data_IF_781168477244
#
_entry.id   IF_781168477244
#
_cell.length_a   1.000
_cell.length_b   1.000
_cell.length_c   1.000
_cell.angle_alpha   90.00
_cell.angle_beta   90.00
_cell.angle_gamma   90.00
#
_symmetry.space_group_name_H-M   'P 1'
#
loop_
_entity.id
_entity.type
_entity.pdbx_description
1 polymer ?
#
# COMPACT_ATOMS: atom_id res chain seq x y z
N UNK A 1 5.77 15.98 -17.30
CA UNK A 1 6.07 17.37 -17.04
C UNK A 1 6.11 17.72 -15.80
N UNK A 2 6.67 17.63 -14.98
CA UNK A 2 6.46 17.31 -13.31
C UNK A 2 5.71 18.68 -12.62
N UNK A 3 5.04 18.48 -12.33
CA UNK A 3 4.48 20.01 -11.86
C UNK A 3 5.69 20.31 -10.71
N UNK A 4 5.55 22.19 -10.91
CA UNK A 4 6.19 22.45 -10.15
C UNK A 4 6.46 22.55 -8.28
N UNK A 5 5.21 21.44 -8.03
CA UNK A 5 4.86 21.57 -6.99
C UNK A 5 5.06 19.92 -5.58
N UNK A 6 5.67 19.18 -6.92
CA UNK A 6 5.94 17.47 -6.84
C UNK A 6 5.19 17.00 -6.44
N UNK A 7 3.58 17.15 -7.11
CA UNK A 7 2.63 16.57 -7.93
C UNK A 7 2.57 16.07 -9.17
N UNK A 8 1.80 14.95 -9.46
CA UNK A 8 1.95 14.19 -11.28
C UNK A 8 0.95 15.04 -11.82
N UNK A 9 0.34 16.58 -11.67
CA UNK A 9 -0.56 16.98 -12.09
C UNK A 9 -0.26 18.52 -12.78
N UNK A 10 -0.56 19.04 -13.72
CA UNK A 10 -0.08 20.37 -14.19
C UNK A 10 -1.23 21.02 -14.24
N UNK A 11 -1.16 22.73 -14.21
CA UNK A 11 -2.02 23.68 -14.31
C UNK A 11 -2.25 23.96 -16.12
N UNK A 12 -1.42 23.18 -16.89
CA UNK A 12 -1.67 23.90 -19.03
C UNK A 12 -3.15 23.41 -18.68
N UNK A 13 -3.72 24.35 -19.60
CA UNK A 13 -4.64 24.57 -19.91
C UNK A 13 -4.82 23.69 -21.08
N UNK A 14 -6.19 22.68 -21.33
CA UNK A 14 -6.19 21.20 -22.18
C UNK A 14 -7.01 22.17 -23.53
N UNK A 15 -6.26 22.52 -24.09
CA UNK A 15 -7.23 23.25 -25.51
C UNK A 15 -7.89 22.18 -26.33
N UNK A 16 -9.19 22.59 -26.05
CA UNK A 16 -10.29 21.74 -26.82
C UNK A 16 -10.76 22.39 -27.96
N UNK A 17 -10.29 23.25 -28.35
CA UNK A 17 -11.02 24.12 -29.42
C UNK A 17 -10.57 23.70 -30.78
N UNK A 18 -9.69 22.62 -31.01
CA UNK A 18 -9.42 21.26 -31.99
C UNK A 18 -10.18 20.20 -31.91
N UNK A 19 -11.00 20.28 -30.39
CA UNK A 19 -11.92 18.52 -30.73
C UNK A 19 -13.35 19.10 -31.44
N UNK A 20 -13.68 20.37 -31.14
CA UNK A 20 -14.73 20.90 -31.85
C UNK A 20 -14.64 21.03 -33.44
N UNK A 21 -14.11 21.39 -34.13
CA UNK A 21 -13.51 21.64 -35.18
C UNK A 21 -13.85 20.60 -36.41
N UNK A 22 -13.60 19.17 -35.22
CA UNK A 22 -12.79 17.86 -36.79
C UNK A 22 -13.84 16.94 -35.97
N UNK A 23 -13.86 16.12 -37.38
CA UNK A 23 -14.58 15.04 -36.90
C UNK A 23 -13.57 13.97 -37.76
N UNK A 24 -13.58 12.85 -36.54
CA UNK A 24 -12.65 11.74 -37.20
C UNK A 24 -12.83 10.15 -36.37
N UNK A 25 -12.42 9.64 -37.04
CA UNK A 25 -12.47 8.20 -36.44
C UNK A 25 -10.26 7.94 -36.40
N UNK A 26 -10.62 7.18 -35.17
CA UNK A 26 -9.13 7.65 -34.69
C UNK A 26 -8.78 5.89 -34.43
N UNK A 27 -7.85 5.18 -34.83
CA UNK A 27 -6.89 4.38 -34.67
C UNK A 27 -5.59 4.47 -34.63
N UNK A 28 -5.04 3.99 -33.21
CA UNK A 28 -3.40 4.23 -32.83
C UNK A 28 -3.26 2.96 -32.32
N UNK A 29 -2.33 1.97 -33.07
CA UNK A 29 -1.32 1.09 -32.21
C UNK A 29 -0.35 1.37 -32.43
N UNK A 30 0.12 1.18 -31.07
CA UNK A 30 2.11 1.14 -30.65
C UNK A 30 2.47 -0.07 -30.61
N UNK A 31 3.51 -0.47 -30.66
CA UNK A 31 4.29 -1.15 -29.88
C UNK A 31 4.77 -0.94 -28.51
N UNK A 32 4.90 0.35 -28.18
CA UNK A 32 5.24 0.64 -26.74
C UNK A 32 4.69 2.09 -26.54
N UNK A 33 3.93 2.92 -25.55
CA UNK A 33 3.67 4.19 -25.32
C UNK A 33 4.64 4.37 -23.76
N UNK A 34 5.24 5.03 -23.45
CA UNK A 34 6.09 5.58 -22.12
C UNK A 34 5.29 7.16 -21.65
N UNK A 35 4.92 6.86 -20.92
CA UNK A 35 4.47 8.02 -20.01
C UNK A 35 5.08 7.98 -18.52
N UNK A 36 6.05 8.96 -18.38
CA UNK A 36 6.87 9.49 -17.10
C UNK A 36 7.44 7.83 -16.52
N UNK A 37 7.21 7.47 -15.28
CA UNK A 37 8.00 5.59 -15.12
C UNK A 37 6.78 4.63 -15.72
N UNK A 38 5.64 4.83 -16.50
CA UNK A 38 5.17 3.77 -16.87
C UNK A 38 5.00 3.61 -18.36
N UNK A 39 5.42 2.57 -18.59
CA UNK A 39 5.42 2.25 -19.93
C UNK A 39 3.94 0.90 -20.05
N UNK A 40 3.39 1.47 -21.25
CA UNK A 40 2.28 0.47 -21.65
C UNK A 40 2.38 -0.06 -23.23
N UNK A 41 2.66 -1.71 -23.00
CA UNK A 41 3.43 -2.19 -24.29
C UNK A 41 1.91 -2.72 -25.13
N UNK A 42 2.30 -2.38 -26.19
CA UNK A 42 0.69 -2.80 -27.80
C UNK A 42 0.14 -2.38 -27.18
N UNK A 43 -0.36 -0.55 -27.33
CA UNK A 43 -1.56 -0.16 -26.99
C UNK A 43 -2.50 0.18 -28.19
N UNK A 44 -3.37 -0.47 -28.15
CA UNK A 44 -4.29 -0.51 -29.21
C UNK A 44 -6.03 0.43 -28.93
N UNK A 45 -5.83 1.94 -29.37
CA UNK A 45 -6.68 2.78 -29.03
C UNK A 45 -7.83 2.88 -30.26
N UNK A 46 -8.83 3.15 -30.14
CA UNK A 46 -9.81 2.93 -30.78
C UNK A 46 -10.83 4.04 -30.14
N UNK A 47 -11.18 5.33 -30.95
CA UNK A 47 -11.64 6.28 -30.53
C UNK A 47 -12.75 7.12 -31.80
N UNK A 48 -13.96 7.84 -31.53
CA UNK A 48 -14.56 8.40 -32.47
C UNK A 48 -14.60 9.81 -31.85
N UNK A 49 -14.18 10.83 -32.61
CA UNK A 49 -14.66 12.65 -32.14
C UNK A 49 -15.64 12.89 -33.25
N UNK A 50 -16.69 13.64 -32.45
CA UNK A 50 -17.80 13.89 -33.42
C UNK A 50 -18.12 15.31 -32.97
N UNK A 51 -18.08 15.96 -33.28
CA UNK A 51 -18.65 17.60 -32.84
C UNK A 51 -18.12 17.97 -31.21
N UNK A 52 -16.84 17.48 -31.10
CA UNK A 52 -16.13 17.72 -30.09
C UNK A 52 -16.79 16.95 -28.87
N UNK A 53 -17.04 15.61 -29.29
CA UNK A 53 -17.58 14.59 -28.24
C UNK A 53 -16.08 13.35 -28.77
N UNK A 54 -15.42 12.86 -27.84
CA UNK A 54 -14.76 11.69 -28.03
C UNK A 54 -14.87 10.77 -27.61
N UNK A 55 -15.33 9.67 -28.09
CA UNK A 55 -16.08 8.39 -27.52
C UNK A 55 -14.96 7.49 -27.63
N UNK A 56 -14.32 6.39 -26.96
CA UNK A 56 -13.28 5.72 -26.91
C UNK A 56 -14.06 4.19 -26.59
N UNK A 57 -14.84 3.83 -27.35
CA UNK A 57 -15.11 2.15 -26.97
C UNK A 57 -14.13 1.00 -26.27
N UNK A 58 -12.81 1.33 -26.97
CA UNK A 58 -11.47 0.48 -26.42
C UNK A 58 -10.35 1.50 -25.96
N UNK A 59 -9.39 0.90 -25.38
CA UNK A 59 -8.23 1.27 -25.00
C UNK A 59 -7.89 0.17 -24.59
N UNK A 60 -6.78 -0.91 -25.16
CA UNK A 60 -6.25 -1.77 -24.31
C UNK A 60 -4.90 -2.03 -24.59
N UNK A 61 -4.05 -2.51 -23.45
CA UNK A 61 -2.60 -2.65 -24.12
C UNK A 61 -2.20 -3.65 -22.81
N UNK A 62 -0.73 -3.63 -22.21
CA UNK A 62 -0.43 -4.13 -21.38
C UNK A 62 0.43 -3.55 -20.14
N UNK A 63 -0.11 -2.93 -18.90
CA UNK A 63 0.43 -2.40 -18.19
C UNK A 63 1.06 -2.75 -16.62
N UNK A 64 2.29 -2.92 -16.71
CA UNK A 64 2.70 -3.71 -15.19
C UNK A 64 3.20 -5.48 -15.37
N UNK A 65 3.45 -5.46 -16.64
CA UNK A 65 2.17 -6.71 -17.49
C UNK A 65 0.90 -7.37 -17.46
N UNK A 66 0.55 -6.42 -16.43
CA UNK A 66 -1.23 -6.75 -16.38
C UNK A 66 -1.73 -6.21 -17.86
N UNK A 67 -3.31 -6.98 -17.92
CA UNK A 67 -4.19 -6.53 -19.07
C UNK A 67 -4.86 -5.00 -18.92
N UNK A 68 -4.86 -4.24 -19.19
CA UNK A 68 -5.40 -2.86 -18.91
C UNK A 68 -6.45 -2.66 -20.31
N UNK A 69 -7.58 -2.49 -19.75
CA UNK A 69 -8.67 -2.39 -20.78
C UNK A 69 -9.34 -0.84 -20.26
N UNK A 70 -9.67 -0.15 -21.22
CA UNK A 70 -10.38 1.47 -20.77
C UNK A 70 -11.47 1.49 -21.76
N UNK A 71 -12.45 1.81 -21.47
CA UNK A 71 -13.50 2.77 -22.16
C UNK A 71 -13.95 4.12 -21.43
N UNK A 72 -14.60 4.60 -22.42
CA UNK A 72 -15.65 6.02 -21.79
C UNK A 72 -15.67 7.30 -22.94
N UNK A 73 -15.64 8.62 -22.41
CA UNK A 73 -16.05 9.78 -23.12
C UNK A 73 -15.16 11.12 -22.84
N UNK A 74 -14.58 11.74 -23.48
CA UNK A 74 -13.82 13.43 -23.16
C UNK A 74 -15.36 14.03 -23.98
N UNK A 75 -16.20 14.85 -23.27
CA UNK A 75 -16.69 15.77 -24.22
C UNK A 75 -16.74 16.99 -23.79
N UNK A 76 -16.19 17.58 -24.90
CA UNK A 76 -15.48 19.55 -24.82
C UNK A 76 -17.09 19.90 -25.79
N UNK A 77 -17.82 19.61 -26.08
CA UNK A 77 -18.80 20.26 -26.68
C UNK A 77 -19.40 21.42 -26.72
N UNK A 78 -20.10 22.03 -25.55
CA UNK A 78 -20.25 23.40 -25.36
C UNK A 78 -19.80 23.97 -23.79
N UNK A 79 -18.24 23.66 -23.19
CA UNK A 79 -18.10 24.61 -22.52
C UNK A 79 -16.12 24.24 -22.91
N UNK A 80 -15.89 25.25 -22.23
CA UNK A 80 -13.83 25.30 -21.96
C UNK A 80 -14.06 24.22 -20.77
N UNK A 81 -14.71 23.74 -19.74
CA UNK A 81 -14.79 22.96 -18.99
C UNK A 81 -14.76 21.42 -19.66
N UNK A 82 -14.32 20.60 -19.85
CA UNK A 82 -14.52 19.16 -20.96
C UNK A 82 -15.33 18.22 -19.55
N UNK A 83 -15.87 17.45 -19.75
CA UNK A 83 -15.63 16.38 -19.13
C UNK A 83 -15.62 15.35 -19.62
N UNK A 84 -15.24 14.30 -18.38
CA UNK A 84 -14.36 12.75 -18.42
C UNK A 84 -15.24 11.75 -17.84
N UNK A 85 -15.88 10.84 -18.85
CA UNK A 85 -16.22 9.67 -17.95
C UNK A 85 -15.37 8.34 -18.52
N UNK A 86 -14.80 7.79 -17.57
CA UNK A 86 -13.61 6.82 -17.74
C UNK A 86 -14.10 5.31 -16.70
N UNK A 87 -14.48 3.87 -17.59
CA UNK A 87 -14.50 2.90 -16.78
C UNK A 87 -13.29 1.98 -17.47
N UNK A 88 -13.08 1.47 -16.80
CA UNK A 88 -11.80 0.38 -16.88
C UNK A 88 -11.42 -0.34 -15.62
N UNK A 89 -10.22 -1.74 -16.14
CA UNK A 89 -9.99 -2.74 -15.41
C UNK A 89 -8.34 -2.68 -15.78
N UNK A 90 -7.58 -2.83 -14.85
CA UNK A 90 -6.14 -3.48 -14.94
C UNK A 90 -6.07 -5.30 -13.78
N UNK A 91 -5.75 -5.96 -14.88
CA UNK A 91 -5.95 -7.52 -14.08
C UNK A 91 -4.67 -8.13 -14.39
N UNK A 92 -4.13 -8.77 -13.59
CA UNK A 92 -3.14 -9.61 -13.36
C UNK A 92 -1.64 -9.02 -13.73
N UNK A 93 -1.64 -6.94 -13.37
CA UNK A 93 -0.38 -6.53 -13.05
C UNK A 93 0.53 -6.59 -12.17
N UNK A 94 1.71 -6.30 -12.11
CA UNK A 94 2.58 -6.21 -11.29
C UNK A 94 3.15 -5.48 -10.21
N UNK A 95 2.75 -5.82 -8.51
CA UNK A 95 3.18 -4.73 -8.06
C UNK A 95 4.39 -3.94 -8.48
N UNK A 96 5.35 -4.86 -8.20
CA UNK A 96 6.71 -4.30 -8.57
C UNK A 96 7.01 -3.64 -9.74
N UNK A 97 6.72 -3.71 -10.64
CA UNK A 97 6.46 -3.26 -12.32
C UNK A 97 5.41 -1.69 -12.04
N UNK A 98 4.75 -1.55 -11.46
CA UNK A 98 3.87 -0.19 -11.41
C UNK A 98 4.43 0.56 -10.11
N UNK A 99 4.53 0.21 -8.76
CA UNK A 99 5.00 0.82 -7.75
C UNK A 99 5.95 0.22 -7.06
N UNK A 100 7.46 0.37 -7.65
CA UNK A 100 8.13 -0.20 -6.38
C UNK A 100 8.51 0.04 -5.16
N UNK A 101 7.58 -0.77 -4.39
CA UNK A 101 7.91 -0.44 -2.84
C UNK A 101 9.32 -0.68 -2.42
N UNK A 102 10.04 0.16 -1.50
CA UNK A 102 10.69 -0.70 -0.55
C UNK A 102 10.13 -0.45 0.83
N UNK A 103 10.51 -1.91 1.69
CA UNK A 103 11.02 -1.62 3.29
C UNK A 103 11.93 -2.46 3.60
N UNK A 104 12.46 -1.53 4.11
CA UNK A 104 14.14 -1.83 4.80
C UNK A 104 15.02 -2.17 3.39
N UNK A 105 14.93 -3.53 2.91
CA UNK A 105 16.52 -3.69 2.41
C UNK A 105 15.37 -4.71 1.03
N UNK A 106 13.95 -4.85 1.37
CA UNK A 106 13.20 -5.61 0.63
C UNK A 106 12.12 -4.90 -0.49
N UNK A 107 11.98 -5.39 -1.49
CA UNK A 107 10.65 -4.53 -2.70
C UNK A 107 9.68 -5.47 -2.25
N UNK A 108 8.20 -4.81 -2.32
CA UNK A 108 6.84 -5.66 -2.37
C UNK A 108 6.49 -6.28 -3.84
N UNK A 109 6.37 -7.31 -3.94
CA UNK A 109 6.23 -8.14 -4.67
C UNK A 109 4.60 -8.77 -4.83
N UNK A 110 4.25 -8.73 -5.64
CA UNK A 110 2.45 -9.05 -6.21
C UNK A 110 1.80 -9.00 -7.28
N UNK A 111 0.49 -9.64 -7.12
CA UNK A 111 -0.21 -9.39 -8.14
C UNK A 111 -1.07 -8.27 -8.22
N UNK A 112 -1.45 -6.91 -8.27
CA UNK A 112 -2.71 -5.98 -8.73
C UNK A 112 -3.81 -6.73 -9.38
N UNK A 113 -5.08 -6.13 -9.36
CA UNK A 113 -5.98 -6.05 -9.72
C UNK A 113 -6.44 -4.72 -9.27
N UNK A 114 -7.15 -3.84 -10.52
CA UNK A 114 -8.18 -2.61 -10.14
C UNK A 114 -9.09 -2.95 -11.31
N UNK A 115 -10.72 -2.50 -10.64
CA UNK A 115 -11.35 -2.00 -11.70
C UNK A 115 -11.83 -0.22 -11.11
N UNK A 116 -12.38 0.37 -12.08
CA UNK A 116 -12.86 1.50 -11.64
C UNK A 116 -13.82 2.33 -12.68
N UNK A 117 -14.59 3.02 -12.10
CA UNK A 117 -15.89 3.83 -13.17
C UNK A 117 -15.60 5.82 -12.34
N UNK A 118 -15.20 6.17 -12.95
CA UNK A 118 -15.22 7.65 -12.48
C UNK A 118 -14.97 8.32 -13.61
N UNK A 119 -15.70 10.27 -13.57
CA UNK A 119 -15.86 10.78 -13.85
C UNK A 119 -15.30 12.50 -13.23
N UNK A 120 -15.21 13.27 -14.20
CA UNK A 120 -14.65 14.45 -14.03
C UNK A 120 -15.11 15.71 -14.51
N UNK A 121 -14.96 16.68 -14.57
CA UNK A 121 -14.95 18.00 -15.14
C UNK A 121 -13.59 18.64 -14.58
N UNK A 122 -13.34 19.31 -15.89
CA UNK A 122 -11.85 20.22 -15.64
C UNK A 122 -10.58 20.17 -17.13
N UNK A 123 -10.62 21.61 -17.01
CA UNK A 123 -9.65 22.19 -18.32
C UNK A 123 -8.13 21.99 -17.76
N UNK A 124 -7.93 21.09 -17.18
CA UNK A 124 -6.34 21.12 -16.79
C UNK A 124 -6.48 19.40 -16.07
N UNK A 125 -5.34 19.24 -15.96
CA UNK A 125 -5.24 17.51 -15.61
C UNK A 125 -5.34 17.46 -13.68
N UNK A 126 -4.78 19.07 -13.04
CA UNK A 126 -5.00 19.48 -11.39
C UNK A 126 -6.61 19.62 -11.47
N UNK A 127 -7.48 20.29 -12.49
CA UNK A 127 -9.20 20.35 -12.28
C UNK A 127 -9.81 19.17 -12.65
N UNK A 128 -9.36 18.02 -13.48
CA UNK A 128 -9.80 17.01 -13.89
C UNK A 128 -9.48 16.03 -12.43
N UNK A 129 -8.58 15.98 -11.82
CA UNK A 129 -8.64 15.30 -10.88
C UNK A 129 -9.32 15.58 -9.04
N UNK A 130 -9.17 17.19 -9.06
CA UNK A 130 -9.51 17.41 -8.60
C UNK A 130 -11.28 17.57 -8.34
N UNK A 131 -11.71 17.34 -9.40
CA UNK A 131 -13.29 16.87 -9.60
C UNK A 131 -13.70 15.29 -9.68
N UNK A 132 -12.50 14.37 -9.48
CA UNK A 132 -13.02 13.01 -10.00
C UNK A 132 -14.00 13.00 -8.68
N UNK A 133 -15.16 11.94 -9.18
CA UNK A 133 -15.42 11.05 -8.75
C UNK A 133 -16.44 9.95 -9.15
N UNK A 134 -16.16 9.04 -8.75
CA UNK A 134 -16.67 7.15 -8.72
C UNK A 134 -16.16 6.32 -7.66
N UNK A 135 -16.35 5.16 -8.11
CA UNK A 135 -15.59 4.07 -7.36
C UNK A 135 -14.41 3.39 -8.45
N UNK A 136 -13.81 2.70 -7.37
CA UNK A 136 -12.89 1.93 -7.06
C UNK A 136 -13.00 0.67 -6.81
N UNK A 137 -11.90 -0.92 -7.11
CA UNK A 137 -12.19 -1.68 -6.62
C UNK A 137 -10.73 -2.05 -6.67
N UNK A 138 -9.95 -2.17 -5.87
CA UNK A 138 -8.65 -2.73 -5.95
C UNK A 138 -8.44 -4.17 -4.88
N UNK A 139 -7.73 -5.17 -5.88
CA UNK A 139 -7.24 -6.70 -5.45
C UNK A 139 -6.02 -6.34 -5.21
N UNK A 140 -5.20 -7.33 -4.56
CA UNK A 140 -4.25 -7.40 -4.25
C UNK A 140 -4.19 -9.04 -3.78
N UNK A 141 -2.80 -9.57 -4.73
CA UNK A 141 -2.94 -11.07 -4.63
C UNK A 141 -1.28 -11.67 -4.00
N UNK A 142 -1.41 -12.52 -2.87
CA UNK A 142 0.41 -12.82 -2.62
C UNK A 142 1.22 -12.41 -2.51
N UNK A 143 0.68 -10.67 -2.33
CA UNK A 143 1.87 -9.70 -1.83
C UNK A 143 3.09 -10.28 -0.72
N UNK A 144 4.15 -10.20 -1.06
CA UNK A 144 5.55 -10.71 0.00
C UNK A 144 6.44 -9.76 -0.24
N UNK A 145 7.59 -9.94 0.37
CA UNK A 145 8.95 -10.06 0.40
C UNK A 145 10.37 -10.16 -0.65
N UNK A 146 10.87 -9.37 -1.06
CA UNK A 146 11.67 -9.95 -2.25
C UNK A 146 12.67 -11.51 -1.49
N UNK A 147 12.79 -11.27 -0.26
CA UNK A 147 13.64 -12.27 0.00
C UNK A 147 12.47 -13.58 1.03
N UNK A 148 11.39 -13.78 0.71
CA UNK A 148 10.02 -14.63 1.29
C UNK A 148 10.73 -15.92 1.20
N UNK A 149 11.53 -16.80 0.10
CA UNK A 149 12.17 -17.30 -0.48
C UNK A 149 12.94 -18.51 0.48
N UNK A 150 14.02 -16.95 1.42
CA UNK A 150 15.05 -17.46 2.16
C UNK A 150 14.88 -17.27 3.88
N UNK A 151 13.51 -16.91 3.51
CA UNK A 151 13.32 -16.77 5.31
C UNK A 151 12.30 -18.53 5.69
N UNK A 152 12.35 -18.44 7.23
CA UNK A 152 11.40 -19.52 7.48
C UNK A 152 10.67 -19.60 7.59
N UNK A 153 9.57 -20.95 7.17
CA UNK A 153 8.23 -20.85 6.61
C UNK A 153 7.53 -20.59 7.87
N UNK A 154 7.86 -20.83 9.49
CA UNK A 154 7.15 -20.88 10.49
C UNK A 154 7.51 -19.15 11.18
N UNK A 155 6.21 -18.53 10.92
CA UNK A 155 6.38 -17.39 11.65
C UNK A 155 6.48 -17.41 13.01
N UNK A 156 8.00 -16.25 13.54
CA UNK A 156 8.51 -16.26 14.62
C UNK A 156 9.00 -14.80 15.37
N UNK A 157 8.39 -14.20 16.18
CA UNK A 157 9.05 -13.22 16.86
C UNK A 157 10.50 -13.43 16.87
N UNK A 158 11.53 -12.85 16.03
CA UNK A 158 12.54 -12.44 16.82
C UNK A 158 12.94 -10.98 17.46
N UNK A 159 13.32 -10.91 19.14
CA UNK A 159 12.96 -10.47 20.05
C UNK A 159 14.31 -9.75 19.51
N UNK A 160 15.19 -10.41 19.38
CA UNK A 160 16.91 -10.15 19.13
C UNK A 160 16.78 -8.38 18.51
N UNK A 161 16.28 -9.38 17.12
CA UNK A 161 16.49 -8.47 15.70
C UNK A 161 15.48 -6.79 16.01
N UNK A 162 14.63 -7.98 16.64
CA UNK A 162 13.62 -6.18 17.70
C UNK A 162 14.26 -5.24 18.04
N UNK A 163 15.20 -5.61 19.37
CA UNK A 163 16.07 -5.08 20.19
C UNK A 163 17.14 -4.07 18.98
N UNK A 164 17.34 -4.60 18.28
CA UNK A 164 18.58 -3.91 17.40
C UNK A 164 18.56 -3.05 16.17
N UNK A 165 17.28 -3.20 15.59
CA UNK A 165 16.66 -2.74 14.34
C UNK A 165 15.35 -2.28 14.81
N UNK A 166 14.29 -1.83 15.52
CA UNK A 166 13.15 -1.34 16.36
C UNK A 166 11.83 -1.80 15.25
N UNK A 167 10.99 -1.17 15.05
CA UNK A 167 9.86 -1.20 14.45
C UNK A 167 9.72 -1.86 13.23
N UNK A 168 10.75 -1.22 12.35
CA UNK A 168 10.46 -1.60 11.00
C UNK A 168 11.22 -3.17 11.21
N UNK A 169 12.15 -3.73 11.90
CA UNK A 169 12.36 -5.29 12.10
C UNK A 169 11.14 -5.88 12.68
N UNK A 170 9.78 -5.42 13.14
CA UNK A 170 8.83 -6.25 13.39
C UNK A 170 7.92 -6.83 12.24
N UNK A 171 8.26 -5.62 11.51
CA UNK A 171 7.74 -5.18 9.80
C UNK A 171 7.83 -7.17 8.91
N UNK A 172 9.51 -6.84 8.93
CA UNK A 172 10.29 -7.54 8.81
C UNK A 172 10.25 -8.85 9.48
N UNK A 173 10.54 -8.79 10.19
CA UNK A 173 11.26 -10.44 11.14
C UNK A 173 9.81 -10.60 12.11
N UNK A 174 8.89 -10.02 12.57
CA UNK A 174 7.72 -10.28 13.85
C UNK A 174 6.28 -10.93 13.16
N UNK A 175 6.88 -10.55 11.71
CA UNK A 175 5.35 -11.02 10.54
C UNK A 175 6.41 -12.03 9.53
N UNK A 176 5.83 -13.66 10.73
CA UNK A 176 7.21 -14.40 9.58
C UNK A 176 6.82 -14.02 7.96
N UNK A 177 7.61 -14.21 7.21
CA UNK A 177 7.73 -14.43 6.16
C UNK A 177 7.38 -15.69 5.17
N UNK A 178 6.39 -15.22 4.90
CA UNK A 178 5.65 -15.95 3.73
C UNK A 178 4.08 -15.53 3.55
N UNK A 179 4.15 -14.80 2.46
CA UNK A 179 2.67 -14.30 2.01
C UNK A 179 1.92 -13.39 2.89
N UNK A 180 2.53 -12.11 3.10
CA UNK A 180 1.95 -10.57 4.37
C UNK A 180 0.47 -11.15 3.94
N UNK A 181 0.46 -11.13 2.59
CA UNK A 181 -1.80 -10.86 2.53
C UNK A 181 -1.61 -12.00 1.06
N UNK A 182 -2.29 -12.65 1.56
CA UNK A 182 -2.90 -14.25 0.27
C UNK A 182 -3.64 -13.50 -0.60
N UNK A 183 -4.74 -12.57 0.21
CA UNK A 183 -5.59 -11.98 -0.54
C UNK A 183 -5.69 -10.25 0.08
N UNK A 184 -6.38 -9.41 -0.51
CA UNK A 184 -6.97 -7.93 -0.01
C UNK A 184 -7.36 -7.91 -1.31
N UNK A 185 -8.79 -7.55 -0.92
CA UNK A 185 -9.96 -6.58 -1.86
C UNK A 185 -10.40 -5.18 -0.89
N UNK A 186 -10.29 -4.04 -1.74
CA UNK A 186 -10.46 -2.87 -0.95
C UNK A 186 -11.69 -2.24 -2.24
N UNK A 187 -12.47 -1.45 -1.64
CA UNK A 187 -13.46 -0.81 -2.28
C UNK A 187 -13.35 0.34 -1.96
N UNK A 188 -13.49 1.19 -2.61
CA UNK A 188 -13.32 2.85 -2.66
C UNK A 188 -14.21 3.64 -3.01
N UNK A 189 -14.76 4.60 -2.41
CA UNK A 189 -15.47 5.68 -2.86
C UNK A 189 -14.26 7.36 -3.19
N UNK A 190 -14.60 7.67 -4.88
CA UNK A 190 -13.60 9.04 -5.05
C UNK A 190 -15.00 10.20 -4.85
N UNK A 191 -14.50 10.99 -4.10
CA UNK A 191 -15.16 12.04 -4.41
C UNK A 191 -14.46 13.36 -4.04
N UNK A 192 -14.49 13.91 -4.90
CA UNK A 192 -13.88 15.75 -5.42
C UNK A 192 -12.23 15.25 -5.28
N UNK A 193 -12.05 14.08 -5.95
CA UNK A 193 -10.62 13.51 -5.97
C UNK A 193 -10.07 13.04 -4.95
N UNK A 194 -10.91 12.76 -3.51
CA UNK A 194 -10.50 11.79 -2.35
C UNK A 194 -10.99 10.91 -2.36
N UNK A 195 -9.96 9.53 -2.72
CA UNK A 195 -10.31 8.10 -2.41
C UNK A 195 -10.40 8.07 -1.17
N UNK A 196 -11.12 7.41 -0.71
CA UNK A 196 -11.43 6.16 0.25
C UNK A 196 -12.25 4.73 0.65
N UNK A 197 -11.53 4.16 1.23
CA UNK A 197 -12.25 2.87 1.52
C UNK A 197 -13.33 3.45 1.75
N UNK A 198 -14.19 1.97 1.70
CA UNK A 198 -15.81 1.84 2.60
C UNK A 198 -15.86 0.49 2.44
N UNK A 199 -15.04 -0.77 2.12
CA UNK A 199 -14.59 -1.94 2.78
C UNK A 199 -12.96 -2.51 2.66
N UNK A 200 -12.44 -3.11 3.09
CA UNK A 200 -11.39 -3.93 3.36
C UNK A 200 -11.99 -5.60 3.77
N UNK A 201 -11.65 -6.18 2.65
CA UNK A 201 -11.63 -7.66 3.14
C UNK A 201 -9.84 -7.92 2.92
N UNK A 202 -9.50 -8.49 4.05
CA UNK A 202 -7.80 -9.38 3.84
C UNK A 202 -7.90 -10.25 4.48
N UNK A 203 -6.76 -11.24 3.45
CA UNK A 203 -6.68 -12.83 4.23
C UNK A 203 -5.12 -12.84 4.22
N UNK A 204 -4.43 -12.98 5.52
CA UNK A 204 -2.63 -13.26 6.00
C UNK A 204 -2.86 -14.52 6.38
N UNK A 205 -1.77 -15.22 5.96
CA UNK A 205 -1.44 -16.14 7.28
C UNK A 205 -1.27 -16.64 7.85
N UNK A 206 -0.55 -15.23 8.53
CA UNK A 206 -0.46 -15.54 10.05
C UNK A 206 -1.74 -14.40 11.34
N UNK A 207 -2.65 -14.58 10.61
CA UNK A 207 -4.00 -13.78 11.77
C UNK A 207 -4.85 -12.92 10.25
N UNK A 208 -6.03 -12.09 10.97
CA UNK A 208 -6.85 -10.97 10.08
C UNK A 208 -5.54 -9.55 10.14
N UNK A 209 -6.27 -8.89 9.04
CA UNK A 209 -5.61 -7.34 9.04
C UNK A 209 -7.11 -6.99 8.77
N UNK A 210 -7.16 -5.28 9.18
CA UNK A 210 -8.00 -4.46 8.46
C UNK A 210 -7.45 -3.06 8.37
N UNK A 211 -7.80 -2.52 7.46
CA UNK A 211 -7.48 -1.39 7.06
C UNK A 211 -8.28 -0.40 6.37
N UNK A 212 -7.91 0.75 6.56
CA UNK A 212 -8.47 2.71 6.26
C UNK A 212 -7.52 3.19 5.68
N UNK A 213 -7.94 3.30 4.13
CA UNK A 213 -7.40 4.97 3.48
C UNK A 213 -7.75 5.35 3.18
N UNK A 214 -7.60 6.74 3.28
CA UNK A 214 -7.57 7.97 2.40
C UNK A 214 -6.28 8.63 1.48
N UNK A 215 -7.11 8.72 0.10
CA UNK A 215 -5.86 9.12 -0.71
C UNK A 215 -6.67 10.57 -0.90
N UNK A 216 -5.40 11.95 -1.49
CA UNK A 216 -5.91 12.91 -1.27
C UNK A 216 -5.09 13.18 -3.01
N UNK A 217 -6.11 12.39 -4.01
CA UNK A 217 -5.37 12.47 -5.57
C UNK A 217 -4.43 13.83 -5.89
N UNK A 218 -5.87 14.77 -5.76
CA UNK A 218 -5.45 16.44 -5.89
C UNK A 218 -3.50 16.82 -5.47
N UNK A 219 -3.45 16.40 -4.29
CA UNK A 219 -2.51 16.61 -3.33
C UNK A 219 -1.13 15.31 -3.26
N UNK A 220 -1.91 14.68 -3.69
CA UNK A 220 -0.85 13.44 -4.07
C UNK A 220 -0.43 12.99 -2.39
N UNK A 221 -1.32 12.64 -1.72
CA UNK A 221 -0.75 12.05 -0.40
C UNK A 221 -1.93 11.38 0.34
N UNK A 222 -1.60 10.52 1.28
CA UNK A 222 -2.26 9.15 1.74
C UNK A 222 -2.21 9.79 3.49
N UNK A 223 -3.35 8.94 3.68
CA UNK A 223 -3.08 8.35 5.09
C UNK A 223 -4.10 7.13 5.15
N UNK A 224 -3.34 6.09 5.53
CA UNK A 224 -3.95 4.91 5.64
C UNK A 224 -3.22 4.07 7.30
N UNK A 225 -4.13 3.54 7.70
CA UNK A 225 -3.99 2.63 8.87
C UNK A 225 -4.43 1.10 8.49
N UNK A 226 -3.57 0.10 9.14
CA UNK A 226 -3.78 -1.10 9.03
C UNK A 226 -3.44 -1.92 10.13
N UNK A 227 -4.42 -2.28 10.99
CA UNK A 227 -4.72 -3.04 12.49
C UNK A 227 -4.40 -4.51 11.80
N UNK A 228 -3.28 -5.24 12.46
CA UNK A 228 -3.42 -6.74 12.33
C UNK A 228 -3.06 -7.06 13.79
N UNK A 229 -4.07 -8.65 13.88
CA UNK A 229 -4.29 -9.37 14.78
C UNK A 229 -3.60 -10.34 14.63
N UNK A 230 -2.58 -11.34 14.70
CA UNK A 230 -1.39 -11.89 14.67
C UNK A 230 -1.83 -13.05 15.95
N UNK A 231 -2.32 -12.69 16.82
CA UNK A 231 -2.45 -13.98 18.04
C UNK A 231 -2.54 -15.30 17.90
N UNK A 232 -3.48 -15.24 17.42
CA UNK A 232 -3.67 -16.87 16.48
C UNK A 232 -2.89 -17.81 16.52
N UNK A 233 -1.32 -17.59 15.99
CA UNK A 233 -0.67 -18.09 15.54
C UNK A 233 0.98 -17.86 16.13
N UNK A 234 1.04 -16.40 16.59
CA UNK A 234 2.46 -15.97 17.28
C UNK A 234 0.97 -15.48 18.70
N UNK A 235 1.41 -16.40 19.85
CA UNK A 235 0.43 -15.57 20.92
C UNK A 235 1.53 -14.74 21.68
N UNK A 236 2.39 -14.63 21.70
CA UNK A 236 3.45 -13.56 22.27
C UNK A 236 3.34 -12.25 21.12
N UNK A 237 3.19 -12.18 20.57
CA UNK A 237 2.67 -10.92 19.34
C UNK A 237 1.15 -10.22 19.36
N UNK A 238 1.12 -8.99 20.36
CA UNK A 238 -0.50 -8.80 20.35
C UNK A 238 -0.89 -7.68 19.49
N UNK A 239 -2.17 -7.49 19.21
CA UNK A 239 -2.46 -6.70 17.81
C UNK A 239 -1.43 -5.10 18.25
N UNK A 240 -1.44 -4.98 17.04
CA UNK A 240 -0.46 -3.70 16.49
C UNK A 240 -1.02 -2.97 15.22
N UNK A 241 -0.38 -1.85 15.23
CA UNK A 241 -1.11 -0.61 14.55
C UNK A 241 -0.10 -0.54 12.72
N UNK A 242 -0.01 -0.38 11.81
CA UNK A 242 1.01 0.10 11.08
C UNK A 242 0.04 1.13 10.47
N UNK A 243 1.00 2.56 10.08
CA UNK A 243 0.44 3.79 9.38
C UNK A 243 1.18 4.19 8.22
N UNK A 244 0.82 4.07 7.24
CA UNK A 244 1.65 4.61 6.16
C UNK A 244 0.67 6.24 5.80
N UNK A 245 1.39 7.15 5.99
CA UNK A 245 1.22 8.60 5.42
C UNK A 245 2.25 9.34 4.91
N UNK A 246 1.87 10.61 4.35
CA UNK A 246 2.43 11.70 3.55
C UNK A 246 2.35 11.11 1.77
N UNK A 247 3.44 11.09 1.06
CA UNK A 247 3.04 10.84 -0.35
C UNK A 247 2.69 9.63 -0.83
N UNK A 248 2.08 9.35 -2.19
CA UNK A 248 1.32 8.39 -2.09
C UNK A 248 2.66 7.06 -2.81
N UNK A 249 3.45 7.63 -3.47
CA UNK A 249 4.70 7.21 -3.90
C UNK A 249 5.95 7.21 -3.01
N UNK A 250 6.00 7.96 -1.68
CA UNK A 250 7.23 7.53 -0.72
C UNK A 250 6.21 7.71 0.26
N UNK A 251 5.33 7.06 0.94
CA UNK A 251 4.72 7.49 2.33
C UNK A 251 5.54 6.89 3.44
N UNK A 252 5.71 7.52 4.46
CA UNK A 252 5.95 7.29 5.90
C UNK A 252 5.59 5.85 6.51
N UNK A 253 6.34 4.86 6.94
CA UNK A 253 5.65 3.83 7.18
C UNK A 253 5.87 3.95 9.05
N UNK A 254 5.24 3.89 9.46
CA UNK A 254 5.23 3.81 11.14
C UNK A 254 4.40 3.14 11.71
N UNK A 255 4.69 2.58 13.09
CA UNK A 255 4.07 1.64 13.92
C UNK A 255 3.56 1.99 15.11
N UNK A 256 2.63 1.32 15.66
CA UNK A 256 2.02 1.93 16.90
C UNK A 256 2.36 0.69 18.10
N UNK A 257 3.18 0.09 18.94
CA UNK A 257 3.59 -0.96 19.25
C UNK A 257 3.89 -1.04 20.52
N UNK A 258 3.05 -0.34 21.26
CA UNK A 258 2.99 -0.29 22.72
C UNK A 258 3.03 -1.38 23.69
N UNK A 259 2.11 -2.40 23.12
CA UNK A 259 1.68 -3.56 23.78
C UNK A 259 2.50 -4.79 23.14
N UNK A 260 2.93 -4.30 22.47
CA UNK A 260 4.22 -5.39 21.66
C UNK A 260 5.28 -5.48 22.96
N UNK A 261 5.63 -4.00 22.71
CA UNK A 261 6.82 -3.79 23.80
C UNK A 261 6.82 -4.24 25.07
N UNK A 262 5.43 -4.09 25.84
CA UNK A 262 5.15 -4.49 27.12
C UNK A 262 5.35 -5.96 27.14
N UNK A 263 4.43 -7.20 25.88
CA UNK A 263 4.75 -7.99 25.96
C UNK A 263 5.87 -8.69 26.11
N UNK A 264 6.84 -8.14 25.01
CA UNK A 264 8.42 -8.60 24.92
C UNK A 264 9.28 -8.07 26.63
N UNK A 265 8.75 -7.57 27.21
CA UNK A 265 9.47 -7.06 28.44
C UNK A 265 8.94 -8.56 29.33
N UNK A 266 7.55 -8.49 29.39
CA UNK A 266 7.24 -9.35 30.53
C UNK A 266 7.68 -10.97 29.95
N UNK A 267 7.51 -11.30 28.85
CA UNK A 267 8.51 -12.44 28.29
C UNK A 267 10.04 -12.90 28.92
N UNK A 268 10.25 -11.66 28.79
CA UNK A 268 12.00 -11.73 29.27
C UNK A 268 11.78 -11.84 30.93
N UNK A 269 11.70 -10.92 31.38
CA UNK A 269 11.39 -10.96 32.71
C UNK A 269 10.87 -12.09 33.40
N UNK A 270 9.97 -13.07 32.63
CA UNK A 270 9.76 -14.74 33.18
C UNK A 270 10.78 -15.53 33.15
N UNK A 271 11.23 -15.32 31.53
CA UNK A 271 12.59 -16.41 31.30
C UNK A 271 13.61 -15.99 32.33
N UNK A 272 13.56 -14.67 32.59
CA UNK A 272 14.96 -13.98 34.00
C UNK A 272 14.75 -14.76 34.93
N UNK A 273 13.42 -14.63 35.47
CA UNK A 273 12.86 -14.99 36.54
C UNK A 273 12.60 -16.47 37.24
N UNK A 274 13.08 -17.78 35.98
CA UNK A 274 13.03 -19.04 35.70
C UNK A 274 11.15 -19.34 35.73
N UNK A 275 10.57 -19.89 34.50
CA UNK A 275 9.92 -20.46 34.30
C UNK A 275 9.62 -21.24 35.24
N UNK A 276 8.98 -21.66 36.89
CA UNK A 276 8.55 -21.85 37.69
C UNK A 276 7.25 -22.59 37.67
N UNK A 277 6.92 -23.45 36.72
CA UNK A 277 5.81 -24.62 36.60
C UNK A 277 6.26 -25.89 36.56
N UNK A 278 6.49 -26.15 37.72
CA UNK A 278 6.51 -28.00 38.29
C UNK A 278 7.46 -28.46 38.75
N UNK A 279 8.42 -28.45 39.81
CA UNK A 279 8.90 -29.57 40.46
C UNK A 279 9.15 -29.20 41.91
N UNK A 280 8.31 -29.54 42.99
CA UNK A 280 9.09 -29.57 44.26
C UNK A 280 10.31 -30.79 43.85
N UNK A 281 11.59 -30.37 44.86
CA UNK A 281 11.47 -30.53 46.37
C UNK A 281 13.17 -29.93 46.35
N UNK A 282 13.73 -29.27 47.61
CA UNK A 282 14.83 -29.38 48.04
C UNK A 282 16.39 -29.65 47.40
N UNK A 283 17.34 -28.51 47.93
CA UNK A 283 17.80 -28.32 48.34
C UNK A 283 19.55 -27.64 48.21
N UNK A 284 19.45 -26.56 48.69
CA UNK A 284 21.36 -25.93 48.79
C UNK A 284 22.01 -25.35 48.36
N UNK A 285 21.84 -24.04 48.71
CA UNK A 285 23.34 -22.99 48.84
C UNK A 285 23.60 -21.81 47.79
N UNK A 286 23.12 -20.56 47.98
CA UNK A 286 23.87 -19.32 48.07
C UNK A 286 24.54 -19.25 46.96
N UNK A 287 23.94 -18.20 46.43
CA UNK A 287 25.09 -17.87 45.03
C UNK A 287 24.65 -16.17 44.48
N UNK A 288 25.44 -15.49 45.34
CA UNK A 288 24.61 -13.59 44.71
C UNK A 288 24.67 -13.47 43.25
N UNK A 289 24.16 -13.71 42.25
CA UNK A 289 24.30 -13.49 41.26
C UNK A 289 23.09 -12.64 40.38
N UNK A 290 22.05 -12.20 41.22
CA UNK A 290 20.95 -11.40 40.37
C UNK A 290 20.92 -10.11 39.76
N UNK A 291 22.30 -9.31 40.24
CA UNK A 291 22.71 -7.78 39.81
C UNK A 291 23.18 -7.55 38.84
N UNK A 292 22.94 -8.53 37.97
CA UNK A 292 23.89 -8.63 36.15
C UNK A 292 22.79 -9.06 35.13
N UNK A 293 22.09 -9.52 35.55
CA UNK A 293 20.98 -9.65 34.89
C UNK A 293 20.11 -8.89 34.68
N UNK A 294 19.45 -8.26 35.87
CA UNK A 294 18.85 -7.23 36.11
C UNK A 294 18.83 -5.98 35.88
N UNK A 295 20.24 -6.34 35.68
CA UNK A 295 20.67 -4.46 35.00
C UNK A 295 21.11 -4.61 33.39
N UNK A 296 21.18 -5.63 33.32
CA UNK A 296 20.93 -5.81 31.57
C UNK A 296 19.92 -5.62 31.38
N UNK A 297 19.02 -6.31 32.22
CA UNK A 297 17.35 -6.56 31.98
C UNK A 297 16.82 -4.64 31.40
N UNK A 298 17.13 -4.03 32.57
CA UNK A 298 16.95 -2.59 32.80
C UNK A 298 17.59 -1.33 31.29
N UNK A 299 18.85 -1.77 31.25
CA UNK A 299 19.67 -1.77 30.22
C UNK A 299 18.82 -1.93 28.81
N UNK A 300 18.35 -3.04 28.39
CA UNK A 300 17.51 -3.43 27.08
C UNK A 300 16.15 -2.33 27.72
N UNK A 301 15.75 -2.15 28.64
CA UNK A 301 14.35 -1.40 28.60
C UNK A 301 14.53 0.10 28.69
N UNK A 302 15.73 0.85 29.06
CA UNK A 302 15.80 1.58 28.50
C UNK A 302 15.88 2.33 26.97
N UNK A 303 16.63 1.34 26.26
CA UNK A 303 17.09 1.36 25.03
C UNK A 303 15.28 1.14 24.10
N UNK A 304 14.35 0.02 24.57
CA UNK A 304 13.19 0.00 24.03
C UNK A 304 12.34 1.30 24.39
N UNK A 305 12.31 1.87 25.52
CA UNK A 305 11.05 2.79 25.70
C UNK A 305 11.88 4.27 25.05
N UNK A 306 13.01 4.54 24.65
CA UNK A 306 13.54 5.15 23.94
C UNK A 306 13.36 5.09 22.33
N UNK A 307 13.14 3.90 21.80
CA UNK A 307 12.99 3.41 20.53
C UNK A 307 11.72 3.32 19.93
N UNK A 308 10.44 3.26 20.99
CA UNK A 308 9.02 2.40 20.61
C UNK A 308 7.93 4.16 21.49
N UNK A 309 8.89 4.97 22.46
CA UNK A 309 8.23 5.96 22.70
C UNK A 309 8.63 7.47 21.94
N UNK A 310 8.35 7.20 20.41
CA UNK A 310 8.42 8.54 19.41
C UNK A 310 7.47 8.22 18.29
#
# INVERSE_FOLDING_TARGET
VDARDGTPWDDTVIDVSALRSIDADIAVALDQLDFDTYSLINPDLKATLVNGLLSIPSFTGLLGQGDLAINGTFDARNTDVPKLALAGRLDSARIESLVPIRVASDTILGGLGLTFDANAQGNTSRRLVSALNGTANLVLNNVRFSNADKRPPDPRLNIEALLRQGPQAMVVEGVGNNDLMQSLEADMTITNGIAKTTRVEALSRVGTADADATLDLPRWVMDTQADFDFSEKIEELPPFSVYAKGKIDDPVITGRMDKVAVRVLDNLIDKALGGSGSSNDSSGTGGSGGGSAEDAAKGLLKGLLNQFGR
#
